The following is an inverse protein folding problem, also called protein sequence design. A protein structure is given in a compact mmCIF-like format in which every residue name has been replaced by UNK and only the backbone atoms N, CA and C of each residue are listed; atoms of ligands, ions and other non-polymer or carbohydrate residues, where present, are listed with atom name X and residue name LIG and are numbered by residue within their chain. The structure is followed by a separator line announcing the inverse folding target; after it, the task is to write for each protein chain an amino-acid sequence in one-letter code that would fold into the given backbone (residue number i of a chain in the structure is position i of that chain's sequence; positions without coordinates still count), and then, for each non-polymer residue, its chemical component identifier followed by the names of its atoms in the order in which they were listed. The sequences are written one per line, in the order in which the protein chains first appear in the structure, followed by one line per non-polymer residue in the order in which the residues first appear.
data_IF_747712442984
#
_entry.id   IF_747712442984
#
_cell.length_a   1.000
_cell.length_b   1.000
_cell.length_c   1.000
_cell.angle_alpha   90.00
_cell.angle_beta   90.00
_cell.angle_gamma   90.00
#
_symmetry.space_group_name_H-M   'P 1'
#
loop_
_entity.id
_entity.type
_entity.pdbx_description
1 polymer ?
#
# COMPACT_ATOMS: atom_id res chain seq x y z
N UNK A 1 30.98 6.67 -7.57
CA UNK A 1 30.18 7.03 -6.35
C UNK A 1 28.85 6.71 -6.43
N UNK A 2 27.88 6.02 -5.54
CA UNK A 2 27.16 5.46 -5.35
C UNK A 2 26.27 6.26 -4.15
N UNK A 3 25.07 7.09 -4.06
CA UNK A 3 24.62 7.64 -3.33
C UNK A 3 23.34 6.55 -2.60
N UNK A 4 23.02 6.28 -1.68
CA UNK A 4 21.62 5.54 -1.20
C UNK A 4 20.75 6.37 -0.78
N UNK A 5 19.79 6.44 -0.74
CA UNK A 5 18.64 7.02 0.03
C UNK A 5 17.56 6.38 -0.04
N UNK A 6 16.92 5.89 1.12
CA UNK A 6 15.87 4.94 1.96
C UNK A 6 14.92 6.51 2.01
N UNK A 7 13.92 5.38 1.82
CA UNK A 7 12.58 6.52 2.58
C UNK A 7 11.31 5.68 3.06
N UNK A 8 11.17 5.49 4.24
CA UNK A 8 9.84 4.81 4.76
C UNK A 8 8.60 5.81 5.22
N UNK A 9 7.77 4.80 3.91
CA UNK A 9 6.25 5.20 4.15
C UNK A 9 5.37 4.44 5.18
N UNK A 10 4.58 4.95 5.93
CA UNK A 10 4.15 3.84 6.93
C UNK A 10 2.33 3.89 6.26
N UNK A 11 1.16 3.35 6.47
CA UNK A 11 0.32 2.97 6.03
C UNK A 11 -0.70 1.97 6.28
N UNK A 12 -1.50 2.02 4.90
CA UNK A 12 -2.28 0.99 5.36
C UNK A 12 -2.54 0.24 3.51
N UNK A 13 -2.92 -1.20 4.09
CA UNK A 13 -3.04 -1.71 2.49
C UNK A 13 -4.63 -2.49 2.75
N UNK A 14 -5.16 -2.16 1.77
CA UNK A 14 -6.78 -2.95 1.69
C UNK A 14 -6.86 -3.53 0.40
N UNK A 15 -7.84 -4.75 0.68
CA UNK A 15 -8.02 -5.57 -0.65
C UNK A 15 -9.38 -5.29 -0.58
N UNK A 16 -10.00 -4.88 -2.13
CA UNK A 16 -11.07 -4.90 -2.84
C UNK A 16 -11.83 -5.92 -2.97
N UNK A 17 -13.26 -6.43 -2.61
CA UNK A 17 -13.66 -7.10 -2.67
C UNK A 17 -13.44 -7.71 -3.86
N UNK A 18 -13.10 -6.74 -5.06
CA UNK A 18 -13.37 -7.40 -6.19
C UNK A 18 -11.23 -8.25 -6.51
N UNK A 19 -10.59 -8.19 -6.01
CA UNK A 19 -9.33 -8.73 -5.57
C UNK A 19 -8.32 -7.58 -6.00
N UNK A 20 -8.72 -6.36 -6.04
CA UNK A 20 -7.45 -5.20 -6.69
C UNK A 20 -6.90 -4.94 -4.87
N UNK A 21 -5.57 -4.79 -5.05
CA UNK A 21 -4.59 -4.20 -3.75
C UNK A 21 -4.17 -2.93 -3.50
N UNK A 22 -4.00 -2.00 -2.76
CA UNK A 22 -3.56 -0.69 -2.92
C UNK A 22 -3.10 -0.23 -1.38
N UNK A 23 -2.35 0.50 -1.50
CA UNK A 23 -1.59 1.11 -0.28
C UNK A 23 -1.95 2.65 -0.31
N UNK A 24 -2.38 2.62 0.67
CA UNK A 24 -2.34 4.34 1.16
C UNK A 24 -2.14 4.48 2.36
N UNK A 25 -1.62 6.19 2.58
CA UNK A 25 -1.08 6.87 3.64
C UNK A 25 -2.22 7.15 5.04
N UNK A 26 -3.18 6.89 4.85
CA UNK A 26 -4.18 7.32 5.41
C UNK A 26 -5.35 5.55 5.64
N UNK A 27 -5.61 5.63 6.64
CA UNK A 27 -6.67 4.11 7.09
C UNK A 27 -7.50 4.49 5.82
N UNK A 28 -8.05 3.36 4.90
CA UNK A 28 -9.34 3.40 4.19
C UNK A 28 -10.09 3.30 5.13
N UNK A 29 -11.64 3.10 4.65
CA UNK A 29 -12.83 3.05 5.10
C UNK A 29 -13.53 1.98 4.43
N UNK A 30 -14.47 0.78 4.58
CA UNK A 30 -15.24 -0.24 3.75
C UNK A 30 -16.12 0.80 3.69
N UNK A 31 -16.97 0.99 2.09
CA UNK A 31 -17.48 0.91 1.61
C UNK A 31 -17.93 0.10 0.27
N UNK A 32 -19.74 -0.38 0.35
CA UNK A 32 -19.91 -0.94 -0.60
C UNK A 32 -18.91 -2.37 -1.25
N UNK A 33 -17.79 -2.70 -0.97
CA UNK A 33 -17.19 -4.09 -1.13
C UNK A 33 -15.50 -3.19 -1.43
N UNK A 34 -15.22 -2.02 -1.65
CA UNK A 34 -14.31 -1.33 -2.02
C UNK A 34 -13.91 -0.32 0.06
N UNK A 35 -12.62 -0.09 -0.41
CA UNK A 35 -12.10 1.02 0.63
C UNK A 35 -11.95 2.19 -0.17
N UNK A 36 -12.23 2.98 0.66
CA UNK A 36 -12.14 4.70 0.24
C UNK A 36 -11.27 5.41 1.30
N UNK A 37 -10.75 6.41 0.97
CA UNK A 37 -9.80 7.38 1.34
C UNK A 37 -8.56 6.72 1.65
N UNK A 38 -7.81 6.52 0.85
CA UNK A 38 -6.63 5.94 1.32
C UNK A 38 -5.56 7.22 1.30
N UNK A 39 -6.25 8.70 1.29
CA UNK A 39 -5.29 10.12 1.34
C UNK A 39 -5.10 10.22 -0.19
N UNK A 40 -4.11 11.44 -0.31
CA UNK A 40 -3.61 12.04 -1.07
C UNK A 40 -2.54 10.84 -2.01
N UNK A 41 -1.99 10.31 -1.45
CA UNK A 41 -1.18 9.08 -1.72
C UNK A 41 -1.29 8.31 -2.27
N UNK A 42 -2.22 7.09 -3.43
CA UNK A 42 -2.12 5.68 -2.74
C UNK A 42 -1.67 4.96 -4.32
N UNK A 43 -1.33 3.96 -4.28
CA UNK A 43 -0.71 3.33 -5.23
C UNK A 43 -1.51 1.85 -5.31
N UNK A 44 -1.78 1.32 -6.47
CA UNK A 44 -2.31 -0.08 -6.58
C UNK A 44 -0.93 -0.66 -6.53
N UNK A 45 -0.88 -1.84 -6.19
CA UNK A 45 -0.37 -3.23 -5.95
C UNK A 45 -0.94 -4.61 -6.64
N UNK A 46 0.69 -4.85 -6.93
CA UNK A 46 -0.29 -6.13 -7.79
C UNK A 46 -0.97 -7.11 -7.01
N UNK A 47 -1.80 -7.26 -7.42
CA UNK A 47 -3.28 -8.17 -7.21
C UNK A 47 -2.46 -9.35 -6.61
N UNK A 48 -1.87 -10.17 -7.37
CA UNK A 48 -0.83 -11.04 -6.58
C UNK A 48 -0.15 -11.52 -5.90
N UNK A 49 0.40 -10.01 -4.75
CA UNK A 49 1.00 -9.83 -4.04
C UNK A 49 0.17 -10.52 -2.54
N UNK A 50 0.89 -10.82 -1.73
CA UNK A 50 0.45 -10.98 -0.35
C UNK A 50 -0.59 -11.60 -0.72
N UNK A 51 -1.50 -12.54 -0.68
CA UNK A 51 -2.74 -13.53 -0.54
C UNK A 51 -3.27 -13.68 0.68
N UNK A 52 -2.39 -13.52 1.63
CA UNK A 52 -2.74 -13.75 2.93
C UNK A 52 -3.76 -12.49 3.32
N UNK A 53 -3.91 -10.86 2.40
CA UNK A 53 -4.38 -9.96 2.89
C UNK A 53 -5.84 -10.17 2.23
N UNK A 54 -6.86 -10.85 2.83
CA UNK A 54 -8.35 -10.59 2.20
C UNK A 54 -8.76 -9.17 2.30
N UNK A 55 -10.44 -8.87 1.44
CA UNK A 55 -11.07 -7.96 1.81
C UNK A 55 -11.44 -8.17 3.45
N UNK A 56 -11.69 -9.34 4.20
CA UNK A 56 -12.12 -9.94 4.71
C UNK A 56 -11.42 -8.89 6.54
N UNK A 57 -10.23 -9.62 6.41
CA UNK A 57 -9.00 -9.11 7.08
C UNK A 57 -8.30 -7.51 7.23
N UNK A 58 -8.81 -7.08 5.81
CA UNK A 58 -8.25 -5.27 5.70
C UNK A 58 -9.03 -4.44 6.34
N UNK A 59 -8.78 -3.09 6.65
CA UNK A 59 -7.19 -2.89 6.08
C UNK A 59 -6.17 -3.24 6.55
N UNK A 60 -4.51 -3.34 6.55
CA UNK A 60 -3.36 -4.15 7.63
C UNK A 60 -2.66 -2.85 7.50
N UNK A 61 -2.04 -2.58 8.42
CA UNK A 61 -1.03 -1.39 8.82
C UNK A 61 -0.05 -2.14 8.20
N UNK A 62 0.79 -1.04 7.13
CA UNK A 62 2.18 -1.83 6.40
C UNK A 62 3.09 -0.41 6.30
N UNK A 63 4.04 -0.88 5.98
CA UNK A 63 5.43 0.09 5.91
C UNK A 63 6.16 -0.76 4.65
N UNK A 64 6.33 0.44 3.74
CA UNK A 64 6.85 0.74 2.77
C UNK A 64 8.32 1.10 3.09
N UNK A 65 9.55 0.55 2.33
CA UNK A 65 10.75 0.87 2.13
C UNK A 65 11.19 1.06 0.77
N UNK A 66 11.23 2.47 0.50
CA UNK A 66 12.05 2.72 -0.95
C UNK A 66 13.25 2.95 -0.80
N UNK A 67 14.59 2.04 -1.08
CA UNK A 67 15.70 2.28 -1.74
C UNK A 67 16.19 2.57 -3.30
N UNK A 68 17.15 3.91 -3.53
CA UNK A 68 17.41 4.01 -4.37
C UNK A 68 18.90 4.70 -4.77
N UNK A 69 19.54 4.21 -5.82
CA UNK A 69 21.04 4.27 -5.89
C UNK A 69 20.87 5.26 -6.88
N UNK A 70 21.82 6.83 -6.80
CA UNK A 70 21.85 7.76 -7.09
C UNK A 70 23.28 7.64 -7.85
N UNK A 71 23.91 7.34 -8.80
CA UNK A 71 25.47 7.82 -9.68
C UNK A 71 25.77 9.55 -9.57
N UNK A 72 26.81 9.22 -8.75
CA UNK A 72 27.01 10.68 -8.58
C UNK A 72 28.87 10.06 -9.60
#
# INVERSE_FOLDING_TARGET
MKKIKKEILHGWIGRDSDGFLYFGEQKPRKESGMFVNYGHHSMELDQHRFPEIKHENSPVQATITIEIEIEQ
#
